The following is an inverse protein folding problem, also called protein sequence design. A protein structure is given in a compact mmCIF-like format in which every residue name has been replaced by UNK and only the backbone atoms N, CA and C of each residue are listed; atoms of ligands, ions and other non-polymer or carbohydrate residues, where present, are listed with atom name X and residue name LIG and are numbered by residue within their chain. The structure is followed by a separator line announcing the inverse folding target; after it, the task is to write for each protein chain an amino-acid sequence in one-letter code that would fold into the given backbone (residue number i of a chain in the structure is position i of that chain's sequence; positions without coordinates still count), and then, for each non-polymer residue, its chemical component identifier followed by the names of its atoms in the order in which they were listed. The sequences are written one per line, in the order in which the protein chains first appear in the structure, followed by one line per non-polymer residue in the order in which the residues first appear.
data_IF_605022089521
#
_entry.id   IF_605022089521
#
_cell.length_a   1.000
_cell.length_b   1.000
_cell.length_c   1.000
_cell.angle_alpha   90.00
_cell.angle_beta   90.00
_cell.angle_gamma   90.00
#
_symmetry.space_group_name_H-M   'P 1'
#
loop_
_entity.id
_entity.type
_entity.pdbx_description
1 polymer ?
#
# COMPACT_ATOMS: atom_id res chain seq x y z
N UNK A 1 -12.81 -11.49 -5.66
CA UNK A 1 -11.40 -10.86 -6.44
C UNK A 1 -12.57 -9.73 -7.16
N UNK A 2 -11.97 -8.64 -7.45
CA UNK A 2 -12.74 -7.69 -7.90
C UNK A 2 -12.01 -7.60 -9.24
N UNK A 3 -13.16 -7.61 -10.10
CA UNK A 3 -13.23 -7.12 -11.25
C UNK A 3 -12.38 -6.27 -12.13
N UNK A 4 -11.63 -5.22 -11.50
CA UNK A 4 -10.85 -4.18 -11.94
C UNK A 4 -9.43 -4.57 -11.31
N UNK A 5 -9.76 -5.27 -9.90
CA UNK A 5 -8.01 -6.21 -9.84
C UNK A 5 -7.69 -6.93 -10.38
N UNK A 6 -8.50 -7.51 -11.38
CA UNK A 6 -8.19 -9.04 -12.27
C UNK A 6 -7.96 -8.71 -13.60
N UNK A 7 -8.61 -7.25 -13.67
CA UNK A 7 -8.19 -6.52 -15.24
C UNK A 7 -7.04 -5.81 -15.02
N UNK A 8 -6.28 -4.89 -13.86
CA UNK A 8 -5.21 -4.94 -13.80
C UNK A 8 -4.17 -5.67 -13.97
N UNK A 9 -4.23 -6.49 -13.09
CA UNK A 9 -3.12 -7.59 -13.30
C UNK A 9 -3.06 -8.81 -14.75
N UNK A 10 -4.34 -8.58 -15.24
CA UNK A 10 -3.99 -8.96 -16.93
C UNK A 10 -3.32 -8.29 -17.20
N UNK A 11 -3.46 -6.80 -17.60
CA UNK A 11 -3.06 -6.02 -18.34
C UNK A 11 -1.61 -5.49 -18.09
N UNK A 12 -0.86 -5.92 -16.92
CA UNK A 12 0.41 -5.99 -16.55
C UNK A 12 1.13 -7.35 -16.71
N UNK A 13 0.22 -8.42 -16.91
CA UNK A 13 0.80 -9.17 -17.46
C UNK A 13 0.90 -9.26 -18.66
N UNK A 14 0.37 -8.76 -19.55
CA UNK A 14 0.70 -8.58 -20.92
C UNK A 14 1.33 -7.35 -21.63
N UNK A 15 1.71 -6.68 -20.84
CA UNK A 15 2.58 -5.58 -21.07
C UNK A 15 4.00 -5.38 -21.79
N UNK A 16 4.47 -5.18 -22.62
CA UNK A 16 5.41 -5.43 -22.93
C UNK A 16 6.66 -4.34 -22.27
N UNK A 17 5.79 -3.43 -21.42
CA UNK A 17 6.98 -2.53 -20.89
C UNK A 17 5.31 -1.69 -19.71
N UNK A 18 6.08 -1.40 -18.36
CA UNK A 18 4.99 -1.16 -17.33
C UNK A 18 6.14 -0.05 -17.05
N UNK A 19 5.30 1.34 -16.73
CA UNK A 19 5.25 2.46 -16.07
C UNK A 19 5.03 2.82 -14.50
N UNK A 20 6.38 2.62 -14.20
CA UNK A 20 6.05 2.51 -12.48
C UNK A 20 5.03 3.26 -11.69
N UNK A 21 5.52 4.73 -12.16
CA UNK A 21 4.60 5.87 -11.48
C UNK A 21 3.10 5.74 -11.76
N UNK A 22 2.94 5.37 -13.01
CA UNK A 22 1.14 5.05 -13.44
C UNK A 22 0.59 4.05 -12.92
N UNK A 23 1.51 2.96 -12.83
CA UNK A 23 0.82 1.71 -11.98
C UNK A 23 0.54 1.86 -10.78
N UNK A 24 2.13 2.33 -10.13
CA UNK A 24 1.69 3.14 -8.00
C UNK A 24 0.09 3.90 -8.44
N UNK A 25 -0.06 4.79 -9.04
CA UNK A 25 -1.12 5.54 -8.89
C UNK A 25 -2.38 4.94 -9.14
N UNK A 26 -2.52 4.16 -10.18
CA UNK A 26 -3.60 2.74 -10.51
C UNK A 26 -3.86 1.98 -9.10
N UNK A 27 -2.78 1.33 -8.82
CA UNK A 27 -3.07 0.48 -7.61
C UNK A 27 -3.47 1.16 -6.28
N UNK A 28 -2.56 2.51 -6.11
CA UNK A 28 -3.55 3.11 -4.89
C UNK A 28 -4.59 3.78 -5.48
N UNK A 29 -5.44 4.08 -6.48
CA UNK A 29 -6.89 4.67 -6.59
C UNK A 29 -7.99 3.10 -6.52
N UNK A 30 -7.27 2.02 -6.62
CA UNK A 30 -8.02 0.94 -6.93
C UNK A 30 -8.20 0.78 -5.38
N UNK A 31 -6.65 0.71 -4.37
CA UNK A 31 -6.48 0.19 -2.99
C UNK A 31 -8.08 0.47 -2.22
N UNK A 32 -7.48 2.50 -2.55
CA UNK A 32 -8.78 2.62 -1.74
C UNK A 32 -10.49 2.19 -1.83
N UNK A 33 -10.55 1.35 -2.77
CA UNK A 33 -11.74 1.18 -3.26
C UNK A 33 -12.18 -0.51 -3.02
N UNK A 34 -11.61 -1.47 -2.95
CA UNK A 34 -11.82 -2.51 -2.54
C UNK A 34 -11.84 -2.79 -1.07
N UNK A 35 -12.16 -3.78 -0.50
CA UNK A 35 -12.55 -3.96 0.97
C UNK A 35 -12.06 -5.59 1.25
N UNK A 36 -11.81 -6.66 -0.41
CA UNK A 36 -11.26 -7.44 0.45
C UNK A 36 -10.08 -7.70 0.44
N UNK A 37 -9.63 -8.40 1.65
CA UNK A 37 -8.16 -8.58 1.75
C UNK A 37 -6.91 -9.17 0.88
N UNK A 38 -7.78 -10.58 0.15
CA UNK A 38 -7.44 -10.97 -1.09
C UNK A 38 -7.26 -10.18 -2.18
N UNK A 39 -7.89 -8.89 -2.57
CA UNK A 39 -8.06 -8.08 -3.38
C UNK A 39 -6.44 -6.88 -3.08
N UNK A 40 -6.22 -6.29 -1.46
CA UNK A 40 -5.80 -5.58 -1.12
C UNK A 40 -4.09 -6.65 -1.15
N UNK A 41 -4.00 -7.84 -0.85
CA UNK A 41 -2.46 -8.68 -0.86
C UNK A 41 -2.15 -8.39 -2.71
N UNK A 42 -3.39 -9.26 -3.65
CA UNK A 42 -3.24 -9.26 -5.09
C UNK A 42 -2.40 -7.36 -5.58
N UNK A 43 -3.23 -6.53 -4.74
CA UNK A 43 -2.27 -5.26 -5.09
C UNK A 43 -1.09 -4.78 -4.37
N UNK A 44 -0.56 -5.37 -3.63
CA UNK A 44 0.41 -5.13 -3.30
C UNK A 44 1.56 -5.69 -3.68
N UNK A 45 1.13 -6.65 -4.30
CA UNK A 45 2.32 -7.94 -4.71
C UNK A 45 2.04 -7.42 -6.21
N UNK A 46 1.44 -6.76 -6.83
CA UNK A 46 1.53 -6.18 -8.10
C UNK A 46 2.66 -4.86 -7.68
N UNK A 47 2.17 -4.42 -7.20
CA UNK A 47 2.81 -2.78 -6.48
C UNK A 47 4.59 -3.13 -6.84
N UNK A 48 4.74 -4.82 -5.53
CA UNK A 48 5.85 -4.97 -4.95
C UNK A 48 6.89 -5.41 -6.35
N UNK A 49 6.25 -5.82 -7.28
CA UNK A 49 6.83 -6.69 -8.49
C UNK A 49 7.20 -5.31 -9.20
N UNK A 50 6.37 -4.47 -9.86
CA UNK A 50 6.67 -3.29 -10.50
C UNK A 50 7.76 -2.57 -9.80
N UNK A 51 7.58 -2.41 -8.73
CA UNK A 51 8.55 -1.32 -8.03
C UNK A 51 9.91 -1.82 -7.42
N UNK A 52 10.06 -3.34 -7.47
CA UNK A 52 10.66 -3.75 -7.63
C UNK A 52 11.80 -3.56 -8.83
N UNK A 53 11.03 -3.79 -9.76
CA UNK A 53 11.71 -3.87 -11.07
C UNK A 53 12.32 -2.47 -11.32
N UNK A 54 11.31 -1.39 -10.95
CA UNK A 54 11.74 -0.06 -11.35
C UNK A 54 13.30 0.28 -10.29
N UNK A 55 13.36 -0.20 -9.38
CA UNK A 55 14.43 -0.16 -8.74
C UNK A 55 15.74 -0.66 -9.04
N UNK A 56 15.49 -1.64 -9.85
CA UNK A 56 16.43 -3.23 -10.46
C UNK A 56 17.07 -1.91 -11.90
N UNK A 57 16.20 -1.26 -12.42
CA UNK A 57 16.43 -0.47 -13.66
C UNK A 57 17.09 0.50 -13.28
N UNK A 58 16.68 1.19 -12.44
CA UNK A 58 17.54 2.77 -11.85
C UNK A 58 18.60 2.40 -11.17
N UNK A 59 18.78 0.94 -10.80
CA UNK A 59 20.55 0.78 -10.32
C UNK A 59 21.40 0.41 -11.11
N UNK A 60 20.77 -0.23 -12.31
CA UNK A 60 21.33 -1.06 -13.53
C UNK A 60 22.35 0.33 -14.13
N UNK A 61 21.28 1.38 -14.34
CA UNK A 61 21.78 2.80 -14.63
C UNK A 61 22.42 3.05 -13.93
N UNK A 62 23.05 2.80 -12.85
CA UNK A 62 24.35 3.40 -11.97
C UNK A 62 23.86 4.35 -11.11
N UNK A 63 22.37 5.14 -10.97
CA UNK A 63 21.45 5.71 -10.35
C UNK A 63 21.72 5.34 -8.78
N UNK A 64 21.45 6.22 -8.17
CA UNK A 64 21.04 6.11 -6.36
C UNK A 64 20.06 5.81 -6.71
N UNK A 65 19.26 4.67 -5.66
CA UNK A 65 18.13 4.09 -5.28
C UNK A 65 17.33 4.55 -4.16
N UNK A 66 18.27 5.18 -3.65
CA UNK A 66 18.15 5.10 -1.84
C UNK A 66 16.62 5.76 -1.75
N UNK A 67 16.05 7.17 -1.98
CA UNK A 67 15.35 7.77 -2.06
C UNK A 67 13.66 6.70 -3.04
N UNK A 68 14.07 5.93 -3.98
CA UNK A 68 12.85 5.56 -4.43
C UNK A 68 12.52 4.27 -3.62
N UNK A 69 13.85 3.68 -3.14
CA UNK A 69 13.15 2.52 -2.04
C UNK A 69 13.16 3.02 -0.81
N UNK A 70 13.15 4.49 -0.19
CA UNK A 70 12.44 5.49 0.44
C UNK A 70 10.44 5.92 0.70
N UNK A 71 10.97 6.04 -1.23
CA UNK A 71 9.28 6.26 -1.19
C UNK A 71 8.39 4.78 -1.17
N UNK A 72 9.40 3.91 -1.82
CA UNK A 72 8.15 2.69 -1.32
C UNK A 72 8.10 1.93 -0.23
N UNK A 73 8.52 2.15 0.87
CA UNK A 73 8.74 2.22 2.18
C UNK A 73 7.65 2.93 2.68
N UNK A 74 7.46 3.92 2.38
CA UNK A 74 6.24 5.26 2.61
C UNK A 74 4.75 4.43 1.90
N UNK A 75 4.92 4.18 1.13
CA UNK A 75 3.54 3.49 0.01
C UNK A 75 3.10 2.42 0.51
N UNK A 76 4.14 1.22 1.31
CA UNK A 76 3.41 0.43 2.39
C UNK A 76 2.96 0.57 3.34
N UNK A 77 3.36 1.19 3.94
CA UNK A 77 3.08 2.29 4.98
C UNK A 77 1.71 2.28 4.72
N UNK A 78 1.67 3.38 4.22
CA UNK A 78 0.11 3.90 3.32
C UNK A 78 -0.83 3.19 3.15
N UNK A 79 -1.01 2.00 2.31
CA UNK A 79 -1.17 1.18 2.20
C UNK A 79 -2.34 0.33 3.63
N UNK A 80 -0.79 -0.48 4.36
CA UNK A 80 -1.52 -0.76 5.49
C UNK A 80 -2.35 0.29 6.46
N UNK A 81 -2.09 1.80 6.50
CA UNK A 81 -2.91 2.37 7.12
C UNK A 81 -4.44 2.26 6.49
N UNK A 82 -4.50 2.57 5.16
CA UNK A 82 -5.41 2.99 4.28
C UNK A 82 -6.89 1.47 4.70
N UNK A 83 -5.70 0.33 4.40
CA UNK A 83 -6.53 -0.83 4.65
C UNK A 83 -7.21 -1.29 5.89
N UNK A 84 -6.51 -0.76 7.02
CA UNK A 84 -6.75 -0.69 8.54
C UNK A 84 -7.68 0.56 8.76
N UNK A 85 -7.69 1.84 7.88
CA UNK A 85 -9.22 2.46 8.04
C UNK A 85 -10.26 1.87 7.66
N UNK A 86 -10.41 0.84 6.45
CA UNK A 86 -11.64 0.04 5.95
C UNK A 86 -12.10 1.15 4.88
N UNK A 87 -11.47 2.48 4.82
CA UNK A 87 -12.34 3.26 3.64
C UNK A 87 -12.95 4.16 4.78
N UNK A 88 -12.93 4.37 5.75
CA UNK A 88 -13.30 4.66 6.84
C UNK A 88 -12.18 6.46 7.20
N UNK A 89 -12.86 7.38 8.41
CA UNK A 89 -12.01 8.28 8.67
C UNK A 89 -11.01 7.80 9.84
N UNK A 90 -11.43 6.71 10.70
CA UNK A 90 -10.75 6.45 11.75
C UNK A 90 -10.06 5.02 11.58
N UNK A 91 -8.68 4.84 12.07
CA UNK A 91 -7.89 4.06 11.77
C UNK A 91 -8.02 2.71 13.07
N UNK A 92 -8.64 1.55 12.99
CA UNK A 92 -8.34 0.68 13.74
C UNK A 92 -7.18 -0.16 13.83
N UNK A 93 -6.21 0.21 15.33
CA UNK A 93 -5.27 -0.25 15.44
C UNK A 93 -4.89 -1.42 15.73
N UNK A 94 -5.57 -2.54 16.28
CA UNK A 94 -5.52 -4.29 15.78
C UNK A 94 -5.86 -4.11 14.55
N UNK A 95 -6.47 -4.16 13.47
CA UNK A 95 -6.47 -4.42 12.06
C UNK A 95 -5.19 -3.98 11.72
N UNK A 96 -4.22 -2.73 12.19
CA UNK A 96 -3.26 -1.76 11.72
C UNK A 96 -2.29 -3.29 12.07
N UNK A 97 -2.49 -3.39 13.14
CA UNK A 97 -1.16 -4.36 13.73
C UNK A 97 -1.07 -5.80 12.88
N UNK A 98 -2.13 -5.90 12.86
CA UNK A 98 -2.42 -7.36 11.86
C UNK A 98 -2.14 -7.43 11.19
N UNK A 99 -2.17 -6.53 9.99
CA UNK A 99 -2.23 -6.16 8.63
C UNK A 99 -0.35 -5.93 8.74
N UNK A 100 0.63 -5.12 9.78
CA UNK A 100 1.77 -4.76 9.57
C UNK A 100 2.28 -6.42 10.00
N UNK A 101 1.85 -7.34 10.74
CA UNK A 101 2.21 -8.40 10.90
C UNK A 101 2.34 -9.35 9.47
N UNK A 102 1.34 -9.12 8.84
CA UNK A 102 1.13 -9.87 7.13
C UNK A 102 2.20 -9.47 6.64
N UNK A 103 2.02 -7.88 6.35
CA UNK A 103 3.25 -7.40 5.54
C UNK A 103 4.33 -7.67 5.74
N UNK A 104 5.15 -7.86 7.03
CA UNK A 104 6.50 -8.39 7.96
C UNK A 104 6.41 -9.69 7.44
N UNK A 105 5.17 -10.98 7.41
CA UNK A 105 5.84 -12.08 7.37
C UNK A 105 5.69 -12.49 5.64
N UNK A 106 5.06 -11.78 4.84
CA UNK A 106 5.61 -11.53 3.27
C UNK A 106 6.47 -10.93 2.63
N UNK A 107 7.62 -10.56 3.64
CA UNK A 107 8.51 -9.96 3.14
C UNK A 107 8.42 -8.56 2.38
N UNK A 108 7.13 -7.93 2.69
CA UNK A 108 7.10 -6.61 1.78
C UNK A 108 7.35 -5.38 2.83
N UNK A 109 7.56 -5.43 4.23
CA UNK A 109 7.54 -4.43 5.03
C UNK A 109 8.74 -5.12 6.32
N UNK A 110 9.73 -4.74 6.82
CA UNK A 110 10.61 -4.59 7.35
C UNK A 110 9.72 -4.43 8.98
N UNK A 111 10.46 -5.45 10.12
CA UNK A 111 10.35 -5.04 11.67
C UNK A 111 10.77 -3.98 12.29
N UNK A 112 10.13 -2.66 12.15
CA UNK A 112 10.70 -1.69 12.68
C UNK A 112 10.23 -0.83 13.59
N UNK A 113 10.48 0.22 13.73
CA UNK A 113 9.21 1.11 14.84
C UNK A 113 7.93 1.64 14.32
N UNK A 114 7.73 1.53 13.09
CA UNK A 114 6.11 1.31 12.41
C UNK A 114 5.56 0.47 13.34
N UNK A 115 5.94 -0.99 13.00
CA UNK A 115 5.73 -2.40 13.62
C UNK A 115 5.60 -2.26 15.29
N UNK A 116 6.24 -1.59 15.96
CA UNK A 116 6.41 -1.90 17.29
C UNK A 116 4.81 -0.40 17.36
N UNK A 117 5.02 0.86 16.71
CA UNK A 117 4.09 1.53 16.99
C UNK A 117 2.52 0.68 17.23
N UNK A 118 2.16 0.30 15.97
CA UNK A 118 1.03 -0.49 15.81
C UNK A 118 0.73 -1.60 16.18
N UNK A 119 1.82 -2.10 16.93
CA UNK A 119 1.17 -3.10 18.08
C UNK A 119 0.98 -2.40 19.73
N UNK A 120 1.89 -1.57 19.73
CA UNK A 120 1.39 -0.46 20.68
C UNK A 120 0.12 -0.35 21.01
N UNK A 121 -0.41 0.76 19.79
CA UNK A 121 -1.26 1.10 19.66
C UNK A 121 -2.57 0.34 19.70
N UNK A 122 -2.32 -1.17 18.92
CA UNK A 122 -3.71 -2.35 19.24
C UNK A 122 -3.58 -2.44 20.51
N UNK A 123 -2.61 -2.49 21.52
CA UNK A 123 -2.53 -3.09 22.86
C UNK A 123 -2.98 -1.84 23.92
N UNK A 124 -2.98 -0.67 23.48
CA UNK A 124 -3.01 0.68 24.28
C UNK A 124 -5.00 0.88 23.90
N UNK A 125 -5.43 0.97 22.42
CA UNK A 125 -6.87 1.75 22.33
C UNK A 125 -7.64 0.46 22.11
N UNK A 126 -7.34 -0.78 21.78
CA UNK A 126 -8.25 -1.70 21.62
C UNK A 126 -9.10 -1.51 19.92
N UNK A 127 -10.17 -2.15 19.59
CA UNK A 127 -11.09 -1.27 18.59
C UNK A 127 -12.34 -0.43 19.35
N UNK A 128 -11.72 0.61 19.09
CA UNK A 128 -12.91 1.95 19.18
C UNK A 128 -13.66 2.10 17.63
N UNK A 129 -14.96 1.72 17.73
CA UNK A 129 -15.51 2.54 16.41
C UNK A 129 -16.84 3.13 17.40
N UNK A 130 -17.38 4.08 16.09
CA UNK A 130 -18.09 3.02 15.19
C UNK A 130 -17.53 4.61 14.11
N UNK A 131 -17.94 3.79 12.93
CA UNK A 131 -17.52 4.38 11.48
C UNK A 131 -18.46 5.67 10.98
N UNK A 132 -18.59 6.73 10.71
CA UNK A 132 -19.33 7.76 9.95
C UNK A 132 -18.76 7.49 8.37
N UNK A 133 -19.47 7.86 7.12
CA UNK A 133 -18.96 7.62 6.01
C UNK A 133 -18.73 9.08 4.83
N UNK A 134 -17.54 8.51 4.53
CA UNK A 134 -16.86 9.29 3.34
C UNK A 134 -16.68 11.28 3.00
N UNK A 135 -15.22 11.59 3.10
CA UNK A 135 -14.99 12.32 1.84
C UNK A 135 -13.40 12.46 1.44
N UNK A 136 -12.86 11.51 0.62
CA UNK A 136 -11.90 12.03 -0.36
C UNK A 136 -10.38 12.81 0.24
N UNK A 137 -10.00 12.49 1.00
CA UNK A 137 -8.79 12.67 1.88
C UNK A 137 -7.27 12.51 0.88
N UNK A 138 -7.21 11.31 0.28
CA UNK A 138 -6.35 11.07 -0.39
C UNK A 138 -5.66 12.06 -1.75
N UNK A 139 -7.16 12.49 -2.69
CA UNK A 139 -6.49 13.28 -3.66
C UNK A 139 -6.05 14.77 -3.20
N UNK A 140 -5.45 14.95 -2.13
CA UNK A 140 -5.50 16.15 -1.71
C UNK A 140 -4.23 16.09 -1.60
N UNK A 141 -3.50 15.25 -0.62
CA UNK A 141 -2.12 14.57 -0.76
C UNK A 141 -1.21 14.17 -2.07
N UNK A 142 -1.93 13.59 -3.60
CA UNK A 142 -1.05 13.65 -4.37
C UNK A 142 -1.01 14.46 -5.15
N UNK A 143 -2.12 16.16 -4.52
CA UNK A 143 -2.12 17.01 -5.78
C UNK A 143 -1.21 18.23 -5.28
N UNK A 144 -0.44 18.06 -4.29
CA UNK A 144 0.14 19.18 -3.81
C UNK A 144 1.73 18.72 -3.57
N UNK A 145 2.53 17.41 -4.58
CA UNK A 145 3.70 17.67 -4.59
C UNK A 145 4.12 18.03 -6.39
N UNK A 146 3.48 19.03 -6.76
CA UNK A 146 4.05 19.28 -8.35
C UNK A 146 4.14 20.70 -7.63
#
# INVERSE_FOLDING_TARGET
MDARVTALLKDLKRAKGVDPIETRHRIAELFGQVRDESDHVALLDAFDAVMTQAVRTLAADGKDTAALKSAILADRRGFAIEEAMAGGETLDPPALHRIVEREVAAGRMEADSFGQLAQAGAAVLGSTAPVPVRKNFLRKLLETGS
#
